data_IF_989165834163
#
_entry.id   IF_989165834163
#
_cell.length_a   1.000
_cell.length_b   1.000
_cell.length_c   1.000
_cell.angle_alpha   90.00
_cell.angle_beta   90.00
_cell.angle_gamma   90.00
#
_symmetry.space_group_name_H-M   'P 1'
#
loop_
_entity.id
_entity.type
_entity.pdbx_description
1 polymer ?
#
# COMPACT_ATOMS: atom_id res chain seq x y z
N UNK A 1 -5.59 -7.99 -23.10
CA UNK A 1 -4.17 -8.88 -23.79
C UNK A 1 -4.29 -10.25 -22.87
N UNK A 2 -3.91 -11.04 -23.48
CA UNK A 2 -3.75 -12.14 -22.93
C UNK A 2 -2.60 -12.56 -22.00
N UNK A 3 -2.92 -13.04 -20.78
CA UNK A 3 -2.11 -13.32 -19.77
C UNK A 3 -0.25 -14.19 -20.23
N UNK A 4 -0.41 -14.60 -20.94
CA UNK A 4 0.85 -15.39 -21.69
C UNK A 4 1.60 -14.35 -22.59
N UNK A 5 1.12 -13.06 -23.62
CA UNK A 5 1.59 -12.80 -23.76
C UNK A 5 2.69 -11.21 -23.37
N UNK A 6 2.10 -10.92 -21.40
CA UNK A 6 2.34 -9.68 -21.19
C UNK A 6 3.28 -10.50 -20.45
N UNK A 7 3.74 -11.86 -19.88
CA UNK A 7 4.75 -12.50 -19.51
C UNK A 7 6.32 -11.94 -20.86
N UNK A 8 5.99 -12.33 -21.56
CA UNK A 8 6.88 -12.62 -22.54
C UNK A 8 7.25 -11.02 -23.16
N UNK A 9 6.27 -9.88 -23.28
CA UNK A 9 6.59 -8.85 -22.94
C UNK A 9 7.41 -7.97 -21.89
N UNK A 10 7.35 -8.58 -20.87
CA UNK A 10 8.03 -8.13 -19.26
C UNK A 10 9.08 -8.97 -19.40
N UNK A 11 9.37 -10.05 -19.89
CA UNK A 11 10.61 -10.37 -20.17
C UNK A 11 11.84 -9.59 -20.89
N UNK A 12 11.01 -9.77 -22.55
CA UNK A 12 11.91 -8.59 -23.46
C UNK A 12 12.29 -7.08 -22.64
N UNK A 13 11.52 -6.57 -21.53
CA UNK A 13 11.92 -5.02 -21.37
C UNK A 13 13.03 -5.62 -20.44
N UNK A 14 12.64 -6.39 -19.53
CA UNK A 14 13.62 -6.45 -18.10
C UNK A 14 14.91 -6.87 -19.12
N UNK A 15 15.15 -7.62 -19.92
CA UNK A 15 16.34 -7.59 -20.55
C UNK A 15 17.35 -6.73 -21.03
N UNK A 16 16.26 -6.20 -21.74
CA UNK A 16 16.44 -5.13 -22.99
C UNK A 16 16.69 -3.92 -22.59
N UNK A 17 15.90 -3.43 -21.66
CA UNK A 17 15.17 -2.36 -21.62
C UNK A 17 15.85 -1.90 -19.74
N UNK A 18 15.82 -2.62 -19.25
CA UNK A 18 16.22 -2.50 -17.66
C UNK A 18 17.85 -3.11 -17.67
N UNK A 19 18.08 -4.24 -18.39
CA UNK A 19 19.65 -4.89 -18.43
C UNK A 19 19.36 -5.95 -17.21
N UNK A 20 18.12 -6.62 -16.88
CA UNK A 20 18.24 -6.97 -15.86
C UNK A 20 17.47 -8.26 -15.81
N UNK A 21 18.10 -9.24 -16.79
CA UNK A 21 16.94 -10.63 -16.98
C UNK A 21 16.18 -11.02 -15.91
N UNK A 22 14.90 -11.67 -15.84
CA UNK A 22 14.15 -12.08 -14.71
C UNK A 22 13.73 -10.92 -13.81
N UNK A 23 13.79 -9.86 -14.13
CA UNK A 23 13.84 -9.20 -12.96
C UNK A 23 12.24 -8.77 -12.55
N UNK A 24 11.59 -9.39 -13.38
CA UNK A 24 9.90 -9.80 -13.07
C UNK A 24 9.07 -10.91 -12.92
N UNK A 25 10.27 -11.85 -12.72
CA UNK A 25 10.22 -13.38 -12.64
C UNK A 25 10.77 -14.18 -11.26
N UNK A 26 11.20 -12.96 -10.52
CA UNK A 26 10.91 -13.35 -9.06
C UNK A 26 9.84 -12.99 -8.15
N UNK A 27 9.33 -14.35 -7.27
CA UNK A 27 8.14 -14.68 -6.63
C UNK A 27 7.76 -13.30 -5.76
N UNK A 28 8.11 -12.62 -5.74
CA UNK A 28 8.06 -11.30 -4.98
C UNK A 28 8.44 -9.98 -6.01
N UNK A 29 7.97 -9.96 -7.55
CA UNK A 29 7.99 -8.80 -8.04
C UNK A 29 6.69 -8.29 -8.22
N UNK A 30 6.17 -8.60 -7.72
CA UNK A 30 4.60 -7.96 -7.85
C UNK A 30 4.23 -7.10 -6.21
N UNK A 31 4.67 -7.54 -5.17
CA UNK A 31 4.82 -7.35 -3.63
C UNK A 31 5.62 -5.51 -3.88
N UNK A 32 4.73 -4.69 -4.42
CA UNK A 32 5.33 -3.24 -4.28
C UNK A 32 5.33 -2.10 -2.99
N UNK A 33 4.32 -2.88 -2.49
CA UNK A 33 3.63 -2.03 -1.32
C UNK A 33 2.96 -3.16 -0.52
N UNK A 34 3.62 -2.33 0.91
CA UNK A 34 2.62 -2.99 2.18
C UNK A 34 2.16 -2.12 2.95
N UNK A 35 1.21 -2.61 4.18
CA UNK A 35 0.19 -2.21 5.12
C UNK A 35 1.19 -2.41 6.25
N UNK A 36 1.86 -3.24 6.43
CA UNK A 36 2.70 -3.55 7.67
C UNK A 36 3.17 -2.34 9.05
N UNK A 37 3.39 -1.58 8.08
CA UNK A 37 4.10 -0.35 9.39
C UNK A 37 2.63 0.15 10.14
N UNK A 38 1.50 0.31 9.52
CA UNK A 38 -0.08 0.78 9.65
C UNK A 38 -0.29 -0.40 10.39
N UNK A 39 -0.28 -1.88 10.44
CA UNK A 39 -0.58 -2.94 11.08
C UNK A 39 0.19 -2.98 12.18
N UNK A 40 1.54 -2.71 12.62
CA UNK A 40 2.51 -2.72 13.86
C UNK A 40 1.58 -1.34 14.50
N UNK A 41 1.90 -0.28 13.92
CA UNK A 41 1.56 0.91 14.87
C UNK A 41 0.24 0.77 15.15
N UNK A 42 -0.91 0.26 14.37
CA UNK A 42 -2.44 -0.14 14.98
C UNK A 42 -2.88 1.48 14.56
N UNK A 43 -3.99 1.59 15.36
CA UNK A 43 -5.03 2.35 14.99
C UNK A 43 -4.70 3.94 14.96
N UNK A 44 -4.02 4.07 15.79
CA UNK A 44 -2.99 5.40 15.83
C UNK A 44 -2.21 6.09 14.54
N UNK A 45 -2.04 5.12 14.08
CA UNK A 45 -1.31 5.53 12.56
C UNK A 45 -1.65 6.64 12.00
N UNK A 46 -0.55 7.17 11.88
CA UNK A 46 -0.78 8.92 11.08
C UNK A 46 0.57 8.96 10.32
N UNK A 47 0.26 9.43 9.05
CA UNK A 47 1.18 9.96 7.81
C UNK A 47 2.59 10.49 8.16
N UNK A 48 3.39 10.75 8.54
CA UNK A 48 4.78 11.72 8.51
C UNK A 48 4.53 12.42 6.96
N UNK A 49 4.13 13.76 6.98
CA UNK A 49 4.49 13.86 5.92
C UNK A 49 4.85 15.72 6.11
N UNK A 50 5.91 15.97 7.42
CA UNK A 50 6.54 17.15 7.13
C UNK A 50 7.63 17.60 6.80
N UNK A 51 8.21 16.61 5.88
CA UNK A 51 8.83 16.47 5.17
C UNK A 51 8.91 17.32 3.70
N UNK A 52 7.19 17.35 3.15
CA UNK A 52 7.30 18.45 2.04
C UNK A 52 6.23 19.61 2.77
N UNK A 53 6.19 20.56 2.50
CA UNK A 53 5.80 21.66 3.20
C UNK A 53 4.29 21.97 2.14
N UNK A 54 4.47 21.30 1.45
CA UNK A 54 3.05 21.51 0.13
C UNK A 54 1.58 20.58 0.53
N UNK A 55 2.30 19.54 1.97
CA UNK A 55 1.23 19.15 2.18
C UNK A 55 0.60 19.59 3.55
N UNK A 56 -0.22 19.52 3.28
CA UNK A 56 -1.09 20.35 4.58
C UNK A 56 -1.31 19.29 5.53
N UNK A 57 -1.79 18.08 5.06
CA UNK A 57 -2.88 17.18 6.07
C UNK A 57 -2.83 16.22 5.22
N UNK A 58 -2.76 14.92 5.94
CA UNK A 58 -2.97 13.22 4.80
C UNK A 58 -4.07 12.19 6.48
N UNK A 59 -5.31 12.18 5.57
CA UNK A 59 -6.37 11.54 6.47
C UNK A 59 -6.43 10.57 5.90
N UNK A 60 -6.60 9.68 6.98
CA UNK A 60 -7.34 8.02 6.33
C UNK A 60 -8.84 7.56 6.45
N UNK A 61 -9.43 7.76 5.50
CA UNK A 61 -10.92 7.74 5.01
C UNK A 61 -11.64 6.41 5.01
N UNK A 62 -10.73 5.49 4.68
CA UNK A 62 -11.34 4.39 4.73
C UNK A 62 -10.25 2.93 5.16
N UNK A 63 -10.37 2.16 5.28
CA UNK A 63 -9.88 1.02 5.85
C UNK A 63 -10.54 -0.34 5.69
N UNK A 64 -9.95 -1.48 5.07
CA UNK A 64 -10.45 -2.73 5.17
C UNK A 64 -9.42 -3.69 5.62
N UNK A 65 -10.01 -4.79 6.81
CA UNK A 65 -9.01 -5.37 7.53
C UNK A 65 -9.65 -7.22 6.66
N UNK A 66 -9.04 -7.56 6.93
CA UNK A 66 -9.34 -9.50 6.09
C UNK A 66 -9.31 -10.28 7.03
N UNK A 67 -10.10 -10.87 7.36
CA UNK A 67 -10.12 -12.08 8.26
C UNK A 67 -9.97 -13.50 7.46
N UNK A 68 -9.15 -13.81 8.24
CA UNK A 68 -8.18 -15.08 7.64
C UNK A 68 -8.72 -16.29 8.82
N UNK A 69 -9.07 -17.28 8.44
CA UNK A 69 -9.12 -18.30 10.09
C UNK A 69 -8.24 -19.99 9.11
N UNK A 70 -7.94 -20.52 9.82
CA UNK A 70 -7.27 -22.13 9.53
C UNK A 70 -8.43 -22.63 9.69
N UNK A 71 -8.39 -23.81 8.30
CA UNK A 71 -9.26 -24.66 8.35
C UNK A 71 -8.37 -26.24 8.99
N UNK A 72 -9.49 -27.43 8.93
CA UNK A 72 -9.28 -28.38 9.88
C UNK A 72 -8.10 -29.10 9.28
N UNK A 73 -7.38 -28.53 8.05
CA UNK A 73 -6.15 -29.34 7.16
C UNK A 73 -4.94 -28.25 7.52
N UNK A 74 -4.97 -27.26 8.51
CA UNK A 74 -4.29 -26.04 8.72
C UNK A 74 -3.98 -24.81 7.78
N UNK A 75 -4.58 -25.14 6.75
CA UNK A 75 -4.41 -23.85 5.81
C UNK A 75 -5.27 -22.86 5.99
N UNK A 76 -4.72 -21.62 6.16
CA UNK A 76 -5.32 -20.24 6.50
C UNK A 76 -6.08 -19.97 4.96
N UNK A 77 -7.41 -19.94 5.24
CA UNK A 77 -8.43 -19.32 3.99
C UNK A 77 -8.91 -17.89 4.83
N UNK A 78 -8.99 -17.01 3.55
CA UNK A 78 -10.08 -16.09 3.68
C UNK A 78 -11.33 -16.12 3.81
N UNK A 79 -12.20 -15.61 4.71
CA UNK A 79 -13.49 -15.86 5.40
C UNK A 79 -14.18 -14.37 5.66
N UNK A 80 -13.72 -13.29 5.65
CA UNK A 80 -14.78 -12.05 5.45
C UNK A 80 -13.84 -10.78 5.84
N UNK A 81 -14.36 -10.18 5.58
CA UNK A 81 -13.42 -8.65 5.27
C UNK A 81 -14.54 -7.45 6.40
N UNK A 82 -14.08 -6.54 7.23
CA UNK A 82 -14.27 -5.70 7.66
C UNK A 82 -14.08 -4.33 7.40
N UNK A 83 -15.02 -3.49 7.02
CA UNK A 83 -14.79 -2.11 6.37
C UNK A 83 -14.66 -0.95 7.26
N UNK A 84 -14.25 0.02 7.58
CA UNK A 84 -14.77 1.15 8.41
C UNK A 84 -13.86 2.06 7.44
N UNK A 85 -15.21 3.26 7.20
CA UNK A 85 -15.22 4.83 6.23
C UNK A 85 -15.57 5.54 7.51
N UNK A 86 -14.45 6.77 7.34
CA UNK A 86 -14.65 7.93 7.82
C UNK A 86 -14.06 9.30 6.98
N UNK A 87 -15.01 10.01 7.26
CA UNK A 87 -13.80 11.47 5.91
C UNK A 87 -13.66 12.44 6.91
N UNK A 88 -13.77 12.58 8.56
CA UNK A 88 -12.67 12.69 9.51
C UNK A 88 -11.22 12.31 9.01
N UNK A 89 -11.27 11.56 9.11
CA UNK A 89 -9.29 10.57 8.88
C UNK A 89 -9.77 9.60 10.09
N UNK A 90 -10.61 9.40 11.09
CA UNK A 90 -10.30 8.39 11.88
C UNK A 90 -10.73 7.02 11.46
N UNK A 91 -10.85 6.09 10.00
CA UNK A 91 -11.20 5.18 10.05
C UNK A 91 -10.59 4.22 10.34
N UNK A 92 -9.22 4.16 10.74
CA UNK A 92 -8.25 3.10 11.32
C UNK A 92 -9.10 3.03 13.20
N UNK A 93 -9.38 3.76 13.86
CA UNK A 93 -9.80 4.12 15.10
C UNK A 93 -10.95 3.44 14.89
N UNK A 94 -11.91 3.38 14.60
CA UNK A 94 -12.61 2.23 14.41
C UNK A 94 -12.62 0.67 14.80
N UNK A 95 -11.92 0.23 14.15
CA UNK A 95 -10.93 -1.00 14.35
C UNK A 95 -11.31 -1.24 16.00
N UNK A 96 -10.75 0.06 16.95
CA UNK A 96 -10.43 -0.62 18.13
C UNK A 96 -12.04 -0.90 18.85
N UNK A 97 -13.03 -0.34 18.31
CA UNK A 97 -14.23 -0.55 18.67
C UNK A 97 -14.98 -2.17 18.66
N UNK A 98 -13.82 -2.93 17.46
CA UNK A 98 -14.42 -3.77 16.54
C UNK A 98 -13.79 -5.41 17.27
N UNK A 99 -14.04 -5.94 16.59
CA UNK A 99 -13.54 -7.83 16.69
C UNK A 99 -12.22 -7.53 15.76
N UNK A 100 -11.77 -6.29 14.75
CA UNK A 100 -10.77 -7.10 14.69
C UNK A 100 -9.13 -6.58 15.51
N UNK A 101 -8.62 -8.10 15.18
CA UNK A 101 -7.08 -7.85 16.23
C UNK A 101 -6.40 -8.27 14.86
N UNK A 102 -5.07 -6.75 14.47
CA UNK A 102 -4.55 -7.20 13.81
C UNK A 102 -3.36 -8.25 13.93
N UNK A 103 -2.68 -9.26 13.34
CA UNK A 103 -2.06 -10.33 13.87
C UNK A 103 -2.55 -11.38 14.41
N UNK A 104 -3.74 -11.74 14.60
CA UNK A 104 -4.83 -12.82 14.98
C UNK A 104 -5.46 -13.31 13.91
N UNK A 105 -4.61 -13.40 12.56
CA UNK A 105 -6.19 -13.98 11.62
C UNK A 105 -6.32 -12.87 10.90
N UNK A 106 -6.30 -11.56 11.51
CA UNK A 106 -6.98 -10.20 10.56
C UNK A 106 -5.72 -9.39 10.04
N UNK A 107 -5.85 -9.28 9.18
CA UNK A 107 -5.19 -8.22 7.94
C UNK A 107 -5.34 -6.94 7.76
N UNK A 108 -4.63 -5.74 7.56
CA UNK A 108 -5.37 -4.83 6.94
C UNK A 108 -4.81 -5.08 5.48
N UNK A 109 -5.99 -5.29 4.31
CA UNK A 109 -5.67 -5.46 3.13
C UNK A 109 -5.39 -4.35 2.57
N UNK A 110 -6.04 -3.38 2.67
CA UNK A 110 -6.64 -1.80 1.68
C UNK A 110 -6.66 -1.13 2.82
N UNK A 111 -6.10 0.89 2.57
CA UNK A 111 -6.55 1.87 3.03
C UNK A 111 -6.87 2.70 1.63
N UNK A 112 -7.55 3.74 1.71
CA UNK A 112 -8.18 4.76 1.52
C UNK A 112 -7.61 6.15 1.98
N UNK A 113 -6.62 6.91 1.56
CA UNK A 113 -6.76 8.33 2.15
C UNK A 113 -6.31 9.35 1.61
N UNK A 114 -6.59 10.51 2.09
CA UNK A 114 -6.43 12.06 1.20
C UNK A 114 -5.71 12.67 1.53
N UNK A 115 -5.26 13.43 0.67
CA UNK A 115 -3.82 14.15 0.75
C UNK A 115 -3.99 15.62 0.30
N UNK A 116 -4.12 16.43 1.18
CA UNK A 116 -4.49 17.65 1.09
C UNK A 116 -3.17 18.45 0.73
N UNK A 117 -3.14 19.26 -0.48
CA UNK A 117 -2.26 20.27 -0.66
C UNK A 117 -2.54 21.84 -0.69
N UNK A 118 -1.52 22.47 -0.18
CA UNK A 118 -1.20 24.08 -0.66
C UNK A 118 -1.45 24.01 -2.01
N UNK A 119 -2.66 25.09 -2.22
CA UNK A 119 -3.26 25.77 -3.68
C UNK A 119 -3.38 27.44 -3.39
N UNK A 120 -3.19 27.89 -4.25
CA UNK A 120 -3.59 29.10 -4.68
C UNK A 120 -5.39 29.39 -4.94
N UNK A 121 -6.05 28.04 -4.61
CA UNK A 121 -7.38 28.18 -4.83
C UNK A 121 -7.99 28.63 -3.77
N UNK A 122 -9.46 28.78 -3.08
CA UNK A 122 -10.05 29.31 -1.75
C UNK A 122 -9.96 27.89 -0.89
N UNK A 123 -10.10 26.26 -1.69
CA UNK A 123 -9.92 25.42 -0.78
C UNK A 123 -8.65 25.10 -1.23
N UNK A 124 -8.03 23.85 -0.54
CA UNK A 124 -6.54 22.74 -1.24
C UNK A 124 -6.99 21.54 -2.13
N UNK A 125 -6.24 21.48 -2.61
CA UNK A 125 -6.12 20.83 -3.43
C UNK A 125 -6.15 19.30 -3.02
N UNK A 126 -7.22 18.32 -3.21
CA UNK A 126 -7.00 16.86 -2.43
C UNK A 126 -7.18 16.13 -3.33
N UNK A 127 -6.07 14.98 -3.26
CA UNK A 127 -6.06 13.79 -3.89
C UNK A 127 -6.44 13.04 -2.71
N UNK A 128 -7.09 11.70 -3.28
CA UNK A 128 -8.18 10.46 -3.05
C UNK A 128 -7.15 9.68 -3.69
N UNK A 129 -6.30 8.74 -2.50
CA UNK A 129 -5.33 7.56 -2.85
C UNK A 129 -6.03 6.27 -2.44
N UNK A 130 -5.71 5.28 -2.78
CA UNK A 130 -5.97 3.80 -2.64
C UNK A 130 -5.10 3.31 -2.57
N UNK A 131 -4.78 2.50 -1.54
CA UNK A 131 -3.26 1.51 -1.22
C UNK A 131 -3.38 0.25 -0.87
N UNK A 132 -3.78 -0.80 -2.01
CA UNK A 132 -4.02 -2.05 -1.71
C UNK A 132 -2.65 -2.88 -2.60
N UNK A 133 -1.87 -3.55 -1.33
CA UNK A 133 -1.50 -4.37 -1.51
C UNK A 133 -1.60 -5.88 -2.06
N UNK A 134 -0.43 -6.75 -2.90
CA UNK A 134 0.41 -6.27 -2.66
C UNK A 134 1.27 -5.35 -4.08
N UNK A 135 0.62 -5.09 -5.33
CA UNK A 135 0.52 -4.11 -6.15
C UNK A 135 0.13 -2.98 -6.20
N UNK A 136 -1.17 -2.45 -5.64
CA UNK A 136 -1.88 -1.22 -5.80
C UNK A 136 -1.94 -0.01 -5.32
N UNK A 137 -0.89 1.42 -6.05
CA UNK A 137 -1.25 2.03 -5.32
C UNK A 137 -1.76 3.47 -6.52
N UNK A 138 -3.21 3.74 -6.01
CA UNK A 138 -4.55 4.20 -7.25
C UNK A 138 -4.74 5.88 -7.18
N UNK A 139 -4.38 6.62 -8.01
CA UNK A 139 -5.16 7.67 -7.77
C UNK A 139 -5.37 8.59 -9.06
N UNK A 140 -6.42 9.64 -9.15
CA UNK A 140 -6.26 10.41 -10.40
C UNK A 140 -4.95 11.24 -11.00
N UNK A 141 -4.08 10.72 -12.05
CA UNK A 141 -3.20 11.74 -12.66
C UNK A 141 -3.63 13.40 -12.22
N UNK A 142 -2.19 13.52 -11.76
CA UNK A 142 -2.06 15.06 -10.82
C UNK A 142 -0.50 15.58 -10.85
N UNK A 143 -0.99 16.85 -11.06
CA UNK A 143 0.64 17.28 -10.84
C UNK A 143 1.69 17.07 -9.08
N UNK A 144 0.79 16.31 -8.53
CA UNK A 144 0.91 16.19 -7.32
C UNK A 144 1.89 14.36 -7.19
N UNK A 145 1.95 13.52 -8.25
CA UNK A 145 2.56 12.54 -8.37
C UNK A 145 3.53 11.85 -7.65
N UNK A 146 4.40 12.88 -8.04
CA UNK A 146 6.21 12.50 -7.07
C UNK A 146 5.87 12.48 -5.46
N UNK A 147 4.68 13.84 -5.29
CA UNK A 147 4.53 13.72 -3.85
C UNK A 147 4.05 12.76 -2.97
N UNK A 148 2.83 12.27 -3.61
CA UNK A 148 2.28 11.05 -3.49
C UNK A 148 3.27 9.78 -3.41
N UNK A 149 4.23 9.18 -4.19
CA UNK A 149 5.12 8.46 -4.25
C UNK A 149 6.13 8.92 -2.57
N UNK A 150 6.59 9.62 -2.81
CA UNK A 150 7.40 10.30 -1.49
C UNK A 150 6.61 9.59 -0.52
N UNK A 151 5.49 10.23 0.11
CA UNK A 151 4.77 9.94 0.99
C UNK A 151 4.76 8.71 1.38
N UNK A 152 4.41 7.90 0.32
CA UNK A 152 4.02 6.37 0.73
C UNK A 152 5.35 5.89 0.95
N UNK A 153 6.81 5.97 0.26
CA UNK A 153 7.98 5.52 0.11
C UNK A 153 8.28 5.80 1.89
N UNK A 154 7.98 7.07 2.30
CA UNK A 154 9.19 7.53 3.34
C UNK A 154 8.15 7.04 4.77
N UNK A 155 6.81 6.66 4.46
CA UNK A 155 5.96 5.94 5.67
C UNK A 155 6.37 4.79 5.64
N UNK A 156 7.23 4.03 4.36
CA UNK A 156 7.52 2.33 4.64
C UNK A 156 6.53 1.63 4.21
N UNK A 157 5.82 2.45 3.21
CA UNK A 157 4.53 1.74 2.73
C UNK A 157 4.76 1.20 1.27
N UNK A 158 6.19 1.35 0.93
CA UNK A 158 6.64 0.83 -0.69
C UNK A 158 7.30 -0.36 -0.09
N UNK A 159 7.64 -1.54 -0.64
CA UNK A 159 8.68 -2.11 -0.08
C UNK A 159 10.29 -2.24 -1.18
N UNK A 160 11.30 -1.61 -0.22
CA UNK A 160 12.85 -1.86 -0.88
C UNK A 160 12.96 -3.10 -1.44
N UNK A 161 13.17 -2.83 -2.71
CA UNK A 161 13.51 -4.26 -3.88
C UNK A 161 14.92 -4.61 -3.28
N UNK A 162 15.72 -3.24 -3.16
CA UNK A 162 17.29 -3.27 -3.20
C UNK A 162 17.96 -4.21 -1.92
N UNK A 163 16.95 -3.76 -0.85
CA UNK A 163 17.33 -4.58 0.40
C UNK A 163 17.62 -6.12 0.42
N UNK A 164 16.08 -6.82 -0.26
CA UNK A 164 16.27 -8.19 -0.31
C UNK A 164 16.86 -8.77 -1.42
N UNK A 165 17.66 -7.95 -2.63
CA UNK A 165 18.91 -8.45 -3.78
C UNK A 165 20.23 -8.93 -2.92
N UNK A 166 20.20 -7.83 -1.88
CA UNK A 166 21.66 -7.68 -0.97
C UNK A 166 21.73 -9.36 0.27
N UNK A 167 20.77 -9.93 0.06
CA UNK A 167 20.31 -11.04 1.23
C UNK A 167 20.58 -12.36 0.03
N UNK A 168 19.73 -12.26 -1.13
CA UNK A 168 19.97 -13.85 -1.49
C UNK A 168 21.69 -13.26 -2.17
N UNK A 169 22.66 -12.97 -2.43
CA UNK A 169 23.62 -12.67 -2.89
C UNK A 169 25.19 -12.97 -1.99
N UNK A 170 24.57 -13.66 -0.77
CA UNK A 170 25.23 -13.63 0.42
C UNK A 170 25.10 -15.38 0.96
N UNK A 171 23.96 -16.16 0.16
CA UNK A 171 24.38 -17.57 0.45
C UNK A 171 25.03 -18.00 -0.79
#
# INVERSE_FOLDING_TARGET
MPKGQQGEVAAIFAEHILGRPGFFAGKDARDLYSLEPITRFGPDFVFDHAFDERILDVRIVAGAADFFAEDEDGAWRYVRTWESKDASGAALRHFKASEVRFGRGWRLGEITFRVFFKSDAKRPAKVTVRLKPPGTLAFRRTRFEKAIHALVARNGLEKDRDADLVVEAAE
#
